data_IF_637521391316
#
_entry.id   IF_637521391316
#
_cell.length_a   1.000
_cell.length_b   1.000
_cell.length_c   1.000
_cell.angle_alpha   90.00
_cell.angle_beta   90.00
_cell.angle_gamma   90.00
#
_symmetry.space_group_name_H-M   'P 1'
#
loop_
_entity.id
_entity.type
_entity.pdbx_description
1 polymer ?
#
# COMPACT_ATOMS: atom_id res chain seq x y z
N UNK A 1 16.93 1.86 -7.75
CA UNK A 1 17.11 2.76 -7.45
C UNK A 1 18.07 3.34 -8.13
N UNK A 2 17.74 4.56 -8.14
CA UNK A 2 18.54 6.42 -8.57
C UNK A 2 19.89 5.76 -8.07
N UNK A 3 21.71 5.83 -8.54
CA UNK A 3 22.47 6.18 -8.56
C UNK A 3 22.83 7.07 -7.12
N UNK A 4 21.83 7.42 -6.83
CA UNK A 4 22.06 8.96 -5.79
C UNK A 4 21.48 8.45 -4.65
N UNK A 5 20.78 7.37 -3.94
CA UNK A 5 20.12 7.04 -2.86
C UNK A 5 21.11 6.89 -1.93
N UNK A 6 21.44 7.38 -0.86
CA UNK A 6 22.62 8.36 0.07
C UNK A 6 22.64 6.22 0.66
N UNK A 7 23.80 5.30 0.68
CA UNK A 7 23.86 3.90 1.58
C UNK A 7 23.64 4.61 2.62
N UNK A 8 24.18 5.00 3.29
CA UNK A 8 23.66 5.27 4.62
C UNK A 8 22.61 5.51 5.78
N UNK A 9 21.23 5.90 4.48
CA UNK A 9 20.01 6.04 4.99
C UNK A 9 19.70 4.62 5.14
N UNK A 10 20.46 3.23 4.23
CA UNK A 10 19.39 1.73 4.92
C UNK A 10 20.08 1.64 6.61
N UNK A 11 21.38 1.73 6.23
CA UNK A 11 21.99 1.35 7.83
C UNK A 11 20.81 2.72 8.98
N UNK A 12 20.97 4.21 8.43
CA UNK A 12 19.58 4.86 9.51
C UNK A 12 18.83 4.21 9.65
N UNK A 13 17.69 3.89 8.61
CA UNK A 13 16.66 2.97 8.66
C UNK A 13 16.58 1.59 9.43
N UNK A 14 17.58 1.05 9.39
CA UNK A 14 17.48 -0.41 10.13
C UNK A 14 17.68 -0.15 11.48
N UNK A 15 18.87 0.98 11.69
CA UNK A 15 18.75 1.63 13.10
C UNK A 15 17.92 2.06 13.88
N UNK A 16 16.76 2.27 13.52
CA UNK A 16 15.33 2.08 14.50
C UNK A 16 15.06 1.65 15.70
N UNK A 17 15.00 -0.10 15.30
CA UNK A 17 15.16 -1.01 16.34
C UNK A 17 16.02 -0.53 16.97
N UNK A 18 16.86 0.22 17.22
CA UNK A 18 17.88 0.62 18.46
C UNK A 18 18.16 1.80 19.46
N UNK A 19 16.63 2.10 18.39
CA UNK A 19 16.45 3.73 19.11
C UNK A 19 15.46 4.02 20.20
N UNK A 20 15.85 3.85 21.20
CA UNK A 20 14.77 4.01 22.07
C UNK A 20 14.15 2.59 22.40
N UNK A 21 15.39 1.69 22.83
CA UNK A 21 15.06 0.32 23.34
C UNK A 21 14.29 0.18 24.47
N UNK A 22 12.67 0.17 24.46
CA UNK A 22 11.94 -0.88 25.20
C UNK A 22 11.48 -1.84 24.58
N UNK A 23 11.49 -1.70 22.57
CA UNK A 23 10.93 -2.63 22.14
C UNK A 23 11.60 -3.50 21.01
N UNK A 24 12.36 -4.74 21.67
CA UNK A 24 13.47 -5.47 21.16
C UNK A 24 12.03 -6.09 20.30
N UNK A 25 11.42 -6.36 20.21
CA UNK A 25 10.45 -7.32 18.99
C UNK A 25 10.45 -6.37 17.64
N UNK A 26 10.61 -5.31 17.62
CA UNK A 26 10.59 -4.61 16.47
C UNK A 26 11.15 -5.11 15.44
N UNK A 27 10.79 -5.50 14.52
CA UNK A 27 11.39 -6.12 12.55
C UNK A 27 11.86 -4.79 11.82
N UNK A 28 12.53 -4.58 10.69
CA UNK A 28 12.71 -3.75 9.86
C UNK A 28 12.56 -4.22 8.38
N UNK A 29 11.22 -4.16 7.60
CA UNK A 29 11.58 -4.94 6.45
C UNK A 29 12.29 -3.51 5.20
N UNK A 30 12.89 -4.32 4.39
CA UNK A 30 13.41 -3.21 3.19
C UNK A 30 11.84 -3.56 1.59
N UNK A 31 11.31 -2.66 1.16
CA UNK A 31 10.40 -3.25 -0.13
C UNK A 31 11.24 -2.86 -1.04
N UNK A 32 10.95 -3.69 -2.01
CA UNK A 32 11.40 -3.53 -3.08
C UNK A 32 10.59 -3.40 -4.45
N UNK A 33 10.44 -2.36 -5.24
CA UNK A 33 9.40 -2.33 -6.11
C UNK A 33 8.26 -0.95 -6.23
N UNK A 34 7.08 -0.97 -6.38
CA UNK A 34 6.15 -0.22 -5.98
C UNK A 34 5.95 0.64 -7.41
N UNK A 35 4.84 1.50 -7.58
CA UNK A 35 4.25 2.09 -8.58
C UNK A 35 5.29 2.85 -9.93
N UNK A 36 6.32 3.98 -9.18
CA UNK A 36 7.01 3.82 -9.73
C UNK A 36 8.44 2.87 -10.90
N UNK A 37 8.65 2.09 -9.70
CA UNK A 37 9.64 1.24 -10.18
C UNK A 37 9.11 0.15 -11.59
N UNK A 38 7.65 0.20 -11.58
CA UNK A 38 6.64 -1.11 -12.45
C UNK A 38 6.41 0.44 -13.55
N UNK A 39 6.30 1.07 -13.98
CA UNK A 39 6.05 1.92 -14.68
C UNK A 39 6.62 1.88 -16.26
N UNK A 40 6.00 2.40 -17.18
CA UNK A 40 6.12 2.16 -18.34
C UNK A 40 6.97 2.58 -19.07
N UNK A 41 8.01 2.14 -20.01
CA UNK A 41 9.35 2.42 -20.54
C UNK A 41 10.37 3.25 -19.72
N UNK A 42 10.18 2.27 -18.60
CA UNK A 42 11.10 2.78 -17.36
C UNK A 42 12.33 1.45 -17.55
N UNK A 43 13.61 1.53 -17.03
CA UNK A 43 14.52 0.51 -17.19
C UNK A 43 14.36 -0.36 -16.16
N UNK A 44 13.47 -0.26 -15.35
CA UNK A 44 13.09 -1.31 -14.22
C UNK A 44 12.06 -2.04 -14.17
N UNK A 45 11.24 -1.45 -15.16
CA UNK A 45 10.00 -1.96 -15.38
C UNK A 45 9.97 -3.61 -15.49
N UNK A 46 11.10 -4.10 -16.69
CA UNK A 46 11.26 -5.61 -17.21
C UNK A 46 12.03 -6.55 -16.24
N UNK A 47 12.39 -5.63 -14.95
CA UNK A 47 13.24 -6.05 -14.03
C UNK A 47 13.06 -7.54 -13.43
N UNK A 48 11.66 -7.34 -12.59
CA UNK A 48 10.79 -8.23 -12.06
C UNK A 48 10.94 -9.30 -12.66
N UNK A 49 10.08 -9.63 -14.37
CA UNK A 49 10.00 -10.50 -14.83
C UNK A 49 10.90 -10.76 -15.44
N UNK A 50 12.18 -10.15 -15.40
CA UNK A 50 13.59 -10.69 -16.44
C UNK A 50 14.24 -11.83 -14.98
N UNK A 51 14.14 -11.31 -13.76
CA UNK A 51 14.38 -11.81 -12.74
C UNK A 51 13.59 -13.59 -12.91
N UNK A 52 12.25 -13.45 -12.03
CA UNK A 52 11.21 -13.95 -12.08
C UNK A 52 11.69 -15.46 -13.46
N UNK A 53 11.87 -14.95 -14.49
CA UNK A 53 12.08 -15.94 -15.95
C UNK A 53 13.10 -16.88 -15.53
N UNK A 54 14.41 -16.40 -15.01
CA UNK A 54 15.25 -17.11 -15.01
C UNK A 54 15.93 -17.89 -13.68
N UNK A 55 16.22 -19.19 -13.41
CA UNK A 55 16.75 -19.40 -11.92
C UNK A 55 17.99 -19.10 -12.01
N UNK A 56 19.52 -18.85 -12.61
CA UNK A 56 20.34 -18.35 -12.08
C UNK A 56 20.01 -16.98 -11.99
N UNK A 57 19.41 -15.96 -12.12
CA UNK A 57 19.15 -14.92 -11.90
C UNK A 57 17.92 -14.86 -10.29
N UNK A 58 17.36 -15.46 -9.89
CA UNK A 58 16.31 -15.55 -9.29
C UNK A 58 17.22 -16.28 -8.00
N UNK A 59 18.67 -16.81 -8.31
CA UNK A 59 19.56 -17.13 -7.73
C UNK A 59 20.41 -16.45 -6.80
N UNK A 60 20.89 -15.79 -8.04
CA UNK A 60 22.16 -14.38 -7.90
C UNK A 60 21.06 -12.86 -6.97
N UNK A 61 19.61 -13.10 -7.17
CA UNK A 61 18.97 -12.07 -6.77
C UNK A 61 18.66 -12.50 -5.17
N UNK A 62 18.54 -13.94 -4.84
CA UNK A 62 18.20 -14.18 -3.55
C UNK A 62 19.57 -14.07 -2.33
N UNK A 63 20.80 -14.73 -3.07
CA UNK A 63 21.83 -14.30 -2.03
C UNK A 63 21.89 -12.88 -2.47
N UNK A 64 21.90 -11.95 -3.07
CA UNK A 64 22.21 -10.36 -2.68
C UNK A 64 21.45 -9.86 -1.59
N UNK A 65 20.04 -9.92 -2.06
CA UNK A 65 19.04 -10.03 -0.83
C UNK A 65 19.44 -10.30 0.57
N UNK A 66 19.91 -11.99 0.70
CA UNK A 66 20.54 -12.00 2.47
C UNK A 66 21.85 -11.34 2.20
N UNK A 67 22.88 -10.82 1.83
CA UNK A 67 23.97 -10.16 1.42
C UNK A 67 23.74 -8.66 1.93
N UNK A 68 22.99 -8.04 1.43
CA UNK A 68 21.89 -6.71 1.62
C UNK A 68 21.52 -6.49 3.00
N UNK A 69 20.48 -7.51 3.25
CA UNK A 69 20.08 -7.67 5.02
C UNK A 69 20.86 -7.81 5.97
N UNK A 70 22.13 -8.31 6.14
CA UNK A 70 23.15 -8.78 6.73
C UNK A 70 23.99 -7.61 7.01
N UNK A 71 24.08 -7.00 5.64
CA UNK A 71 25.35 -5.98 5.87
C UNK A 71 24.28 -4.74 6.59
N UNK A 72 23.03 -4.26 6.18
CA UNK A 72 22.25 -3.20 6.30
C UNK A 72 21.85 -2.96 7.81
N UNK A 73 21.55 -4.82 8.36
CA UNK A 73 20.78 -5.09 9.37
C UNK A 73 19.02 -5.28 9.49
N UNK A 74 18.43 -5.46 8.07
CA UNK A 74 17.07 -5.79 7.93
C UNK A 74 16.74 -6.90 7.88
N UNK A 75 15.56 -7.40 8.85
CA UNK A 75 14.66 -8.23 9.22
C UNK A 75 14.18 -9.09 7.71
N UNK A 76 13.63 -8.42 7.07
CA UNK A 76 13.22 -9.13 5.55
C UNK A 76 12.98 -8.16 4.46
N UNK A 77 12.05 -8.99 3.74
CA UNK A 77 12.24 -8.15 2.35
C UNK A 77 10.78 -8.45 2.08
N UNK A 78 10.09 -6.91 1.56
CA UNK A 78 8.68 -6.71 0.47
C UNK A 78 9.29 -7.16 -0.58
N UNK A 79 8.20 -7.54 -1.64
CA UNK A 79 8.22 -7.83 -2.99
C UNK A 79 7.12 -6.86 -3.51
N UNK A 80 7.16 -5.55 -4.00
CA UNK A 80 6.23 -4.66 -4.31
C UNK A 80 6.10 -4.63 -5.89
N UNK A 81 5.71 -6.00 -6.81
CA UNK A 81 5.70 -5.70 -8.01
C UNK A 81 4.94 -5.52 -8.55
N UNK A 82 4.21 -4.36 -9.09
CA UNK A 82 3.03 -3.38 -9.98
C UNK A 82 2.57 -3.97 -11.43
N UNK A 83 2.37 -5.02 -11.98
CA UNK A 83 2.42 -6.09 -11.69
C UNK A 83 2.32 -6.93 -12.76
N UNK A 84 2.66 -8.20 -11.34
CA UNK A 84 3.22 -9.49 -12.44
C UNK A 84 1.86 -9.71 -13.70
N UNK A 85 1.41 -10.69 -15.21
CA UNK A 85 0.90 -10.89 -15.77
C UNK A 85 0.00 -9.40 -16.58
N UNK A 86 -0.10 -8.18 -15.75
CA UNK A 86 -0.32 -7.06 -16.17
C UNK A 86 0.39 -6.67 -17.17
N UNK A 87 0.08 -6.93 -18.98
CA UNK A 87 0.25 -6.30 -19.79
C UNK A 87 0.32 -4.51 -19.89
N UNK A 88 -0.35 -3.81 -19.70
CA UNK A 88 -0.53 -2.30 -19.13
C UNK A 88 0.29 -2.19 -18.21
N UNK A 89 1.64 -2.88 -17.04
CA UNK A 89 2.23 -2.72 -16.93
C UNK A 89 3.53 -3.77 -17.30
N UNK A 90 3.64 -3.75 -18.36
CA UNK A 90 4.52 -4.84 -18.83
C UNK A 90 4.78 -6.32 -18.84
N UNK A 91 4.04 -6.70 -17.40
CA UNK A 91 3.55 -8.25 -17.47
C UNK A 91 3.52 -8.99 -18.35
N UNK A 92 3.86 -10.44 -18.43
CA UNK A 92 2.91 -11.65 -19.07
C UNK A 92 2.59 -13.02 -18.46
N UNK A 93 2.20 -13.80 -19.44
CA UNK A 93 1.43 -14.62 -18.31
C UNK A 93 2.42 -15.66 -18.09
N UNK A 94 3.23 -15.81 -18.10
CA UNK A 94 4.45 -16.57 -17.87
C UNK A 94 4.65 -16.07 -16.24
N UNK A 95 4.19 -14.86 -15.96
CA UNK A 95 4.96 -14.08 -14.82
C UNK A 95 4.23 -14.64 -13.56
N UNK A 96 2.93 -15.08 -13.48
CA UNK A 96 1.96 -16.22 -12.83
C UNK A 96 2.65 -17.19 -12.43
N UNK A 97 3.76 -17.77 -12.83
CA UNK A 97 4.05 -19.00 -12.37
C UNK A 97 5.53 -18.81 -12.41
N UNK A 98 6.27 -17.70 -12.51
CA UNK A 98 7.37 -17.51 -12.30
C UNK A 98 7.91 -16.83 -11.11
N UNK A 99 6.52 -15.99 -10.69
CA UNK A 99 6.36 -15.05 -9.43
C UNK A 99 6.22 -16.20 -8.24
N UNK A 100 6.05 -16.85 -8.15
CA UNK A 100 6.05 -18.29 -7.41
C UNK A 100 7.42 -18.91 -7.16
N UNK A 101 8.30 -19.24 -8.49
CA UNK A 101 9.56 -19.37 -8.34
C UNK A 101 10.42 -18.32 -8.04
N UNK A 102 10.21 -17.24 -7.83
CA UNK A 102 10.49 -16.01 -7.51
C UNK A 102 10.63 -15.66 -5.88
N UNK A 103 9.62 -16.77 -5.54
CA UNK A 103 9.34 -16.55 -4.19
C UNK A 103 9.73 -17.93 -3.02
N UNK A 104 9.63 -18.58 -4.26
CA UNK A 104 10.54 -19.86 -3.57
C UNK A 104 12.40 -19.73 -3.55
N UNK A 105 12.51 -19.18 -4.61
CA UNK A 105 14.28 -19.45 -4.30
C UNK A 105 14.67 -18.00 -2.99
N UNK A 106 14.22 -17.34 -2.85
CA UNK A 106 15.12 -16.53 -2.22
C UNK A 106 14.38 -17.11 -0.33
N UNK A 107 13.46 -17.71 -0.52
CA UNK A 107 12.61 -18.94 0.99
C UNK A 107 13.94 -19.71 0.98
N UNK A 108 14.30 -20.49 0.05
CA UNK A 108 14.76 -21.27 0.57
C UNK A 108 16.82 -21.09 0.53
N UNK A 109 17.22 -19.85 -0.06
CA UNK A 109 18.29 -19.23 0.32
C UNK A 109 18.38 -18.44 1.61
N UNK A 110 17.26 -18.14 2.49
CA UNK A 110 17.11 -17.23 3.40
C UNK A 110 16.93 -18.50 4.52
N UNK A 111 16.55 -19.50 4.51
CA UNK A 111 16.70 -20.66 5.52
C UNK A 111 18.02 -20.71 5.53
N UNK A 112 18.77 -21.36 4.27
CA UNK A 112 20.04 -22.08 4.57
C UNK A 112 20.92 -20.43 4.94
N UNK A 113 20.72 -19.39 4.71
CA UNK A 113 21.72 -18.23 5.43
C UNK A 113 22.33 -18.76 6.50
N UNK A 114 22.90 -17.66 7.35
CA UNK A 114 23.43 -17.42 9.02
C UNK A 114 22.31 -17.48 9.45
N UNK A 115 21.71 -16.53 9.91
CA UNK A 115 20.78 -15.94 11.04
C UNK A 115 19.70 -16.85 10.62
N UNK A 116 19.23 -17.23 9.37
CA UNK A 116 17.93 -18.18 9.05
C UNK A 116 17.24 -16.99 9.35
N UNK A 117 15.46 -17.25 8.83
CA UNK A 117 14.82 -16.85 8.95
C UNK A 117 14.57 -15.38 8.89
N UNK A 118 14.86 -15.43 7.42
CA UNK A 118 14.66 -13.41 7.34
C UNK A 118 13.10 -13.69 7.01
N UNK A 119 12.17 -12.53 7.02
CA UNK A 119 10.70 -12.56 6.63
C UNK A 119 10.57 -12.23 4.99
N UNK A 120 9.72 -12.71 4.62
CA UNK A 120 8.85 -12.46 3.13
C UNK A 120 7.23 -12.27 2.99
N UNK A 121 7.64 -10.56 2.46
CA UNK A 121 6.43 -10.78 2.28
C UNK A 121 5.99 -10.20 0.73
N UNK A 122 4.15 -10.35 0.24
CA UNK A 122 4.72 -9.37 -1.02
C UNK A 122 3.32 -8.64 -0.64
N UNK A 123 3.47 -7.64 -1.70
CA UNK A 123 1.91 -6.56 -1.96
C UNK A 123 1.20 -6.92 -3.33
N UNK A 124 -0.56 -6.48 -2.69
CA UNK A 124 -0.97 -7.22 -4.15
C UNK A 124 -2.14 -5.79 -3.89
N UNK A 125 -2.94 -5.91 -5.14
CA UNK A 125 -3.77 -5.11 -5.07
C UNK A 125 -5.49 -5.24 -5.12
N UNK A 126 -6.34 -4.35 -4.59
CA UNK A 126 -7.74 -4.74 -4.17
C UNK A 126 -8.82 -5.26 -5.47
N UNK A 127 -7.77 -4.21 -6.61
CA UNK A 127 -8.56 -4.45 -8.30
C UNK A 127 -8.40 -6.34 -8.88
N UNK A 128 -9.35 -6.63 -8.70
CA UNK A 128 -9.39 -8.12 -9.50
C UNK A 128 -8.86 -8.03 -10.65
N UNK A 129 -9.10 -7.10 -11.82
CA UNK A 129 -7.84 -7.08 -12.79
C UNK A 129 -6.92 -6.85 -12.96
N UNK A 130 -6.07 -6.99 -11.41
CA UNK A 130 -4.70 -6.98 -11.17
C UNK A 130 -4.42 -8.35 -10.34
N UNK A 131 -5.09 -8.69 -9.29
CA UNK A 131 -5.17 -9.65 -8.68
C UNK A 131 -5.27 -10.83 -9.28
N UNK A 132 -6.24 -10.98 -10.52
CA UNK A 132 -5.80 -12.44 -11.30
C UNK A 132 -4.46 -13.30 -11.30
N UNK A 133 -3.41 -12.28 -11.58
CA UNK A 133 -2.22 -12.64 -12.00
C UNK A 133 -1.43 -13.59 -10.88
N UNK A 134 -1.71 -13.57 -9.20
CA UNK A 134 -1.32 -13.86 -7.80
C UNK A 134 -1.69 -15.21 -8.47
N UNK A 135 -0.66 -16.39 -8.02
CA UNK A 135 -1.05 -17.76 -7.50
C UNK A 135 -0.82 -17.92 -6.39
N UNK A 136 -1.92 -17.13 -5.51
CA UNK A 136 -1.77 -17.65 -3.79
C UNK A 136 -1.44 -18.65 -3.37
N UNK A 137 -2.19 -19.70 -4.00
CA UNK A 137 -1.90 -21.09 -3.38
C UNK A 137 -0.19 -21.32 -3.75
N UNK A 138 0.62 -21.03 -4.71
CA UNK A 138 1.57 -20.93 -4.84
C UNK A 138 2.83 -19.98 -4.09
N UNK A 139 2.27 -19.31 -4.22
CA UNK A 139 2.74 -17.66 -2.97
C UNK A 139 3.22 -17.87 -1.64
N UNK A 140 2.06 -18.29 -1.12
CA UNK A 140 1.59 -18.31 0.35
C UNK A 140 2.13 -19.57 1.06
N UNK A 141 2.87 -20.36 -0.12
CA UNK A 141 3.95 -21.62 0.67
C UNK A 141 5.10 -20.71 1.35
N UNK A 142 5.50 -20.39 0.32
CA UNK A 142 7.13 -19.17 0.48
C UNK A 142 6.59 -18.00 0.91
N UNK A 143 5.81 -16.91 1.26
CA UNK A 143 5.56 -16.02 1.61
C UNK A 143 5.07 -16.21 3.41
N UNK A 144 5.41 -15.43 4.42
CA UNK A 144 5.00 -15.09 5.30
C UNK A 144 3.83 -14.39 5.63
N UNK A 145 3.71 -13.12 4.99
CA UNK A 145 1.89 -12.93 4.80
C UNK A 145 2.25 -12.09 3.62
N UNK A 146 1.04 -11.73 2.97
CA UNK A 146 0.44 -10.59 1.95
C UNK A 146 -0.07 -9.17 2.69
N UNK A 147 0.39 -8.25 2.03
CA UNK A 147 0.09 -6.92 2.37
C UNK A 147 -1.07 -6.37 1.30
N UNK A 148 -2.17 -6.44 2.11
CA UNK A 148 -3.60 -5.99 0.60
C UNK A 148 -3.66 -4.61 0.71
N UNK A 149 -3.14 -3.61 -0.52
CA UNK A 149 -3.41 -2.35 -0.55
C UNK A 149 -4.58 -1.97 -1.09
N UNK A 150 -5.44 -2.02 0.35
CA UNK A 150 -6.81 -1.52 0.64
C UNK A 150 -6.86 -0.23 0.27
N UNK A 151 -6.96 1.17 -0.55
CA UNK A 151 -6.74 1.86 -0.78
C UNK A 151 -6.22 2.08 -2.88
N UNK A 152 -6.87 3.74 -3.38
CA UNK A 152 -6.48 3.65 -4.27
C UNK A 152 -7.67 2.99 -5.53
N UNK A 153 -9.01 2.61 -4.94
CA UNK A 153 -10.21 2.31 -5.23
C UNK A 153 -10.32 3.14 -6.47
N UNK A 154 -10.56 3.94 -6.56
CA UNK A 154 -10.77 5.52 -7.00
C UNK A 154 -9.56 6.33 -7.18
N UNK A 155 -9.84 7.06 -8.69
CA UNK A 155 -9.60 8.30 -8.58
C UNK A 155 -9.98 8.81 -10.28
N UNK A 156 -9.08 9.84 -10.68
CA UNK A 156 -9.31 10.65 -11.95
C UNK A 156 -9.13 9.79 -12.94
N UNK A 157 -8.22 8.48 -12.97
CA UNK A 157 -8.44 7.59 -13.90
C UNK A 157 -9.54 7.13 -14.40
N UNK A 158 -10.34 7.17 -13.34
CA UNK A 158 -11.99 6.51 -14.33
C UNK A 158 -12.09 6.88 -14.91
N UNK A 159 -11.97 8.20 -15.32
CA UNK A 159 -12.80 8.90 -16.41
C UNK A 159 -12.50 8.14 -17.50
N UNK A 160 -11.83 7.30 -17.80
CA UNK A 160 -11.73 6.54 -19.07
C UNK A 160 -12.07 4.78 -19.14
N UNK A 161 -12.51 4.74 -17.97
CA UNK A 161 -13.40 3.08 -17.07
C UNK A 161 -13.95 2.95 -17.37
N UNK A 162 -15.27 2.15 -17.66
CA UNK A 162 -17.08 2.23 -16.89
C UNK A 162 -17.46 2.57 -16.22
N UNK A 163 -16.68 3.17 -14.63
CA UNK A 163 -16.66 3.58 -13.60
C UNK A 163 -17.40 5.38 -14.28
N UNK A 164 -16.91 6.00 -14.97
CA UNK A 164 -16.47 7.05 -15.50
C UNK A 164 -16.26 7.86 -14.67
N UNK A 165 -16.38 9.09 -14.83
CA UNK A 165 -15.89 10.91 -13.92
C UNK A 165 -16.88 10.95 -12.97
N UNK A 166 -17.04 10.06 -11.93
CA UNK A 166 -17.90 10.38 -10.67
C UNK A 166 -16.55 10.31 -9.37
N UNK A 167 -16.96 11.26 -8.16
CA UNK A 167 -16.12 11.44 -6.99
C UNK A 167 -16.64 9.79 -6.22
N UNK A 168 -15.66 9.68 -5.81
CA UNK A 168 -15.83 8.03 -4.86
C UNK A 168 -14.41 7.91 -4.11
N UNK A 169 -14.89 7.22 -2.90
CA UNK A 169 -13.80 7.60 -2.04
C UNK A 169 -12.48 6.37 -1.98
N UNK A 170 -11.45 6.36 -2.28
CA UNK A 170 -10.40 5.40 -2.69
C UNK A 170 -10.26 4.25 -1.50
N UNK A 171 -10.98 4.44 -0.26
CA UNK A 171 -10.64 3.88 0.90
C UNK A 171 -12.06 2.92 1.26
N UNK A 172 -13.30 2.99 0.25
CA UNK A 172 -14.50 2.44 0.69
C UNK A 172 -14.48 0.82 1.02
N UNK A 173 -14.85 0.79 2.61
CA UNK A 173 -14.63 -0.50 2.93
C UNK A 173 -15.93 -1.54 2.74
N UNK A 174 -16.73 -1.29 2.12
CA UNK A 174 -17.76 -2.34 1.20
C UNK A 174 -16.97 -2.77 0.26
N UNK A 175 -15.78 -2.51 -0.62
CA UNK A 175 -14.89 -2.39 -1.40
C UNK A 175 -13.97 -3.45 -1.38
N UNK A 176 -13.20 -2.71 -0.42
CA UNK A 176 -12.53 -3.77 0.46
C UNK A 176 -12.84 -4.97 0.85
N UNK A 177 -13.92 -5.24 1.31
CA UNK A 177 -14.40 -6.41 2.09
C UNK A 177 -14.94 -7.10 0.76
N UNK A 178 -15.03 -7.01 -0.44
CA UNK A 178 -15.38 -7.58 -1.81
C UNK A 178 -14.01 -8.14 -2.39
N UNK A 179 -12.59 -7.18 -2.59
CA UNK A 179 -11.68 -7.47 -2.52
C UNK A 179 -10.80 -8.88 -1.62
N UNK A 180 -11.17 -8.71 -0.64
CA UNK A 180 -10.62 -9.64 0.59
C UNK A 180 -11.30 -11.07 0.12
N UNK A 181 -12.90 -10.64 -0.50
CA UNK A 181 -13.72 -12.20 -0.48
C UNK A 181 -12.74 -13.26 -1.39
N UNK A 182 -11.94 -12.37 -2.76
CA UNK A 182 -11.48 -12.98 -3.71
C UNK A 182 -10.20 -13.76 -3.18
N UNK A 183 -9.35 -13.36 -1.53
CA UNK A 183 -8.52 -14.32 -1.20
C UNK A 183 -9.18 -15.22 -0.42
N UNK A 184 -10.37 -15.02 0.07
CA UNK A 184 -10.87 -16.11 0.68
C UNK A 184 -11.41 -17.32 -0.33
N UNK A 185 -11.80 -17.09 -1.09
CA UNK A 185 -12.12 -18.15 -2.44
C UNK A 185 -10.87 -18.96 -3.02
N UNK A 186 -9.79 -17.93 -2.52
CA UNK A 186 -8.71 -18.81 -2.61
C UNK A 186 -7.67 -19.44 -1.11
N UNK A 187 -8.38 -19.45 -0.61
CA UNK A 187 -8.20 -20.39 0.75
C UNK A 187 -6.78 -19.51 1.25
N UNK A 188 -6.42 -18.24 0.80
CA UNK A 188 -5.21 -17.49 1.68
C UNK A 188 -5.80 -17.91 3.13
N UNK A 189 -5.27 -17.85 4.08
CA UNK A 189 -5.65 -17.45 5.06
C UNK A 189 -5.59 -16.09 6.07
N UNK A 190 -6.75 -15.73 6.44
CA UNK A 190 -7.15 -14.59 7.31
C UNK A 190 -6.11 -13.93 7.75
N UNK A 191 -5.13 -14.60 8.68
CA UNK A 191 -3.88 -14.58 9.86
C UNK A 191 -2.63 -14.26 9.07
N UNK A 192 -2.68 -14.29 8.04
CA UNK A 192 -1.64 -13.99 6.92
C UNK A 192 -1.62 -12.92 6.15
N UNK A 193 -3.02 -12.07 6.10
CA UNK A 193 -3.53 -11.42 5.33
C UNK A 193 -3.49 -9.87 5.89
N UNK A 194 -2.73 -8.92 6.08
CA UNK A 194 -2.31 -7.32 6.52
C UNK A 194 -2.93 -6.48 5.60
N UNK A 195 -4.08 -5.67 6.24
CA UNK A 195 -4.79 -4.34 5.50
C UNK A 195 -4.10 -3.28 5.51
N UNK A 196 -3.49 -2.67 4.19
CA UNK A 196 -2.72 -1.55 4.28
C UNK A 196 -3.76 -0.29 3.85
N UNK A 197 -3.67 0.52 4.91
CA UNK A 197 -4.43 1.79 4.73
C UNK A 197 -3.64 2.82 4.72
N UNK A 198 -4.26 3.94 3.55
CA UNK A 198 -3.69 5.03 3.18
C UNK A 198 -3.79 6.07 4.50
N UNK A 199 -2.64 7.07 4.71
CA UNK A 199 -2.47 8.37 4.95
C UNK A 199 -2.34 9.33 4.10
N UNK A 200 -3.45 9.04 2.70
CA UNK A 200 -3.68 10.08 1.68
C UNK A 200 -4.71 9.21 1.36
N UNK A 201 -5.61 10.37 0.62
CA UNK A 201 -6.29 10.25 -0.02
C UNK A 201 -6.41 10.67 -1.58
N UNK A 202 -7.25 10.48 -2.26
CA UNK A 202 -7.52 11.12 -4.32
C UNK A 202 -8.30 11.67 -3.70
N UNK A 203 -8.42 13.08 -4.56
CA UNK A 203 -9.15 14.55 -4.33
C UNK A 203 -9.41 14.23 -6.10
N UNK A 204 -10.77 15.06 -6.23
CA UNK A 204 -11.33 15.71 -7.19
C UNK A 204 -12.10 17.17 -7.54
N UNK A 205 -12.04 17.80 -8.95
CA UNK A 205 -12.50 18.84 -8.84
C UNK A 205 -13.92 18.69 -9.00
N UNK A 206 -15.07 18.82 -8.27
CA UNK A 206 -16.52 18.92 -8.96
C UNK A 206 -16.53 19.44 -9.81
N UNK A 207 -17.60 18.85 -11.26
CA UNK A 207 -18.27 19.83 -11.93
C UNK A 207 -19.18 19.99 -11.92
N UNK A 208 -20.07 20.25 -10.91
CA UNK A 208 -21.27 20.89 -10.49
C UNK A 208 -20.40 21.00 -8.96
N UNK A 209 -20.93 22.44 -8.38
CA UNK A 209 -20.47 23.04 -7.15
C UNK A 209 -21.57 22.35 -6.69
N UNK A 210 -23.24 22.15 -6.42
CA UNK A 210 -23.71 22.17 -6.22
C UNK A 210 -24.16 20.44 -5.62
N UNK A 211 -23.44 19.74 -6.28
CA UNK A 211 -23.55 18.28 -6.06
C UNK A 211 -22.01 18.02 -5.31
N UNK A 212 -21.93 17.35 -3.99
CA UNK A 212 -21.14 17.36 -2.82
C UNK A 212 -20.91 15.54 -2.77
N UNK A 213 -21.87 15.24 -3.27
CA UNK A 213 -22.26 13.36 -2.39
C UNK A 213 -21.38 12.45 -3.43
N UNK A 214 -21.13 10.89 -2.87
CA UNK A 214 -20.58 10.23 -3.72
C UNK A 214 -21.28 9.94 -4.90
N UNK A 215 -20.76 10.14 -5.83
CA UNK A 215 -21.16 9.77 -7.47
C UNK A 215 -21.82 11.09 -8.24
N UNK A 216 -21.46 11.74 -7.82
CA UNK A 216 -21.40 13.43 -8.17
C UNK A 216 -20.03 13.55 -9.24
N UNK A 217 -20.46 14.50 -10.27
CA UNK A 217 -19.66 14.02 -11.59
C UNK A 217 -18.06 15.14 -11.23
N UNK A 218 -17.06 14.85 -11.66
CA UNK A 218 -15.89 15.79 -11.37
C UNK A 218 -15.28 15.76 -12.94
N UNK A 219 -14.49 16.97 -12.99
CA UNK A 219 -14.00 17.78 -14.30
C UNK A 219 -12.82 17.47 -14.16
N UNK A 220 -12.17 17.34 -13.12
CA UNK A 220 -10.81 16.76 -13.04
C UNK A 220 -10.39 16.29 -11.49
N UNK A 221 -8.76 16.49 -11.38
CA UNK A 221 -7.77 16.43 -10.17
C UNK A 221 -8.45 17.46 -9.04
N UNK A 222 -8.04 17.77 -8.35
CA UNK A 222 -8.33 18.21 -7.25
C UNK A 222 -7.00 19.34 -7.42
N UNK A 223 -6.86 20.22 -7.08
CA UNK A 223 -5.98 21.06 -6.78
C UNK A 223 -4.41 20.67 -6.09
N UNK A 224 -3.30 20.56 -6.65
CA UNK A 224 -2.41 19.92 -5.93
C UNK A 224 -1.94 20.71 -4.31
N UNK A 225 -1.99 19.99 -3.54
CA UNK A 225 -1.30 19.84 -1.70
C UNK A 225 -0.18 20.80 -2.11
N UNK A 226 0.46 21.78 -0.89
CA UNK A 226 1.15 22.52 -0.51
C UNK A 226 2.36 21.65 -0.71
N UNK A 227 2.66 21.06 -0.58
CA UNK A 227 3.54 19.93 0.21
C UNK A 227 4.12 18.49 -0.62
N UNK A 228 2.24 17.66 -0.86
CA UNK A 228 2.81 16.64 -1.69
C UNK A 228 3.07 16.99 -3.18
N UNK A 229 2.58 18.05 -3.37
CA UNK A 229 2.54 18.90 -5.16
C UNK A 229 1.65 18.38 -5.92
N UNK A 230 0.86 17.49 -5.55
CA UNK A 230 0.62 16.51 -6.43
C UNK A 230 -1.24 16.63 -6.92
N UNK A 231 -1.58 17.28 -8.14
CA UNK A 231 -2.84 17.16 -8.52
C UNK A 231 -3.68 15.48 -8.01
N UNK A 232 -4.55 15.78 -7.56
CA UNK A 232 -5.54 14.96 -7.13
C UNK A 232 -5.33 13.91 -6.00
N UNK A 233 -4.87 14.18 -5.39
CA UNK A 233 -3.59 13.67 -3.84
C UNK A 233 -3.75 14.75 -3.10
N UNK A 234 -3.92 14.44 -1.53
CA UNK A 234 -3.87 15.31 -0.58
C UNK A 234 -3.37 13.99 0.28
N UNK A 235 -2.19 14.22 1.19
CA UNK A 235 -1.59 13.56 2.62
C UNK A 235 -2.86 14.18 2.97
N UNK A 236 -2.91 13.28 4.86
CA UNK A 236 -3.83 13.41 5.70
C UNK A 236 -3.30 14.91 6.20
N UNK A 237 -1.80 15.14 6.75
CA UNK A 237 -1.01 16.51 7.42
C UNK A 237 -1.95 17.70 6.34
N UNK A 238 -1.98 17.74 4.86
CA UNK A 238 -2.93 18.84 3.83
C UNK A 238 -4.46 18.65 4.35
N UNK A 239 -5.31 17.62 4.32
CA UNK A 239 -6.51 17.57 4.46
C UNK A 239 -6.74 17.93 5.79
N UNK A 240 -6.10 17.78 7.20
CA UNK A 240 -6.11 18.07 8.73
C UNK A 240 -5.72 19.68 8.36
N UNK A 241 -4.83 20.34 7.10
CA UNK A 241 -4.61 21.70 7.08
C UNK A 241 -6.33 22.76 7.05
N UNK A 242 -6.72 21.68 5.86
CA UNK A 242 -7.71 22.34 5.10
C UNK A 242 -8.78 22.19 6.41
N UNK A 243 -9.26 20.95 6.83
CA UNK A 243 -10.32 20.91 8.03
C UNK A 243 -10.22 22.15 9.19
N UNK A 244 -9.19 21.95 9.49
CA UNK A 244 -8.69 23.23 10.40
C UNK A 244 -8.95 24.56 9.75
N UNK A 245 -8.58 25.41 8.77
CA UNK A 245 -8.55 26.31 8.24
C UNK A 245 -9.97 27.29 7.65
N UNK A 246 -9.92 26.05 7.17
CA UNK A 246 -11.47 26.15 6.49
C UNK A 246 -13.09 25.77 6.94
N UNK A 247 -12.96 24.53 8.20
CA UNK A 247 -13.69 24.16 8.99
C UNK A 247 -15.00 23.59 7.96
N UNK A 248 -14.79 22.83 6.70
CA UNK A 248 -16.18 22.42 5.80
C UNK A 248 -16.95 21.32 6.33
N UNK A 249 -17.73 21.18 6.17
CA UNK A 249 -19.02 20.09 6.74
C UNK A 249 -18.05 18.53 6.45
N UNK A 250 -17.65 18.32 7.45
CA UNK A 250 -17.56 16.52 7.21
C UNK A 250 -18.93 16.02 6.97
N UNK A 251 -18.78 14.92 5.63
CA UNK A 251 -20.18 13.69 6.17
C UNK A 251 -18.96 12.81 6.06
N UNK A 252 -20.20 11.85 7.31
CA UNK A 252 -19.56 10.31 7.26
C UNK A 252 -20.35 9.63 7.06
N UNK A 253 -19.60 8.64 5.79
CA UNK A 253 -20.72 7.31 4.96
C UNK A 253 -19.74 6.39 6.27
N UNK A 254 -20.87 5.80 6.71
CA UNK A 254 -21.28 4.74 7.84
C UNK A 254 -21.02 3.48 7.03
N UNK A 255 -21.49 3.22 6.13
CA UNK A 255 -21.43 1.98 5.12
C UNK A 255 -19.79 2.15 4.37
N UNK A 256 -19.59 2.67 3.72
CA UNK A 256 -18.27 2.79 2.58
C UNK A 256 -17.25 3.06 4.27
N UNK A 257 -17.63 3.18 5.60
CA UNK A 257 -16.34 3.87 6.29
C UNK A 257 -15.45 4.27 6.32
N UNK A 258 -15.86 5.43 5.56
CA UNK A 258 -15.18 6.90 4.98
C UNK A 258 -15.37 8.19 5.18
N UNK A 259 -15.18 9.28 5.71
CA UNK A 259 -15.61 10.67 5.51
C UNK A 259 -15.03 11.33 4.31
N UNK A 260 -15.88 12.45 3.98
CA UNK A 260 -15.61 13.51 2.82
C UNK A 260 -15.69 14.79 3.32
N UNK A 261 -14.91 15.42 2.20
CA UNK A 261 -15.31 16.88 2.53
C UNK A 261 -15.51 18.00 0.92
N UNK A 262 -15.95 19.04 1.06
CA UNK A 262 -15.63 19.56 -0.17
C UNK A 262 -15.38 21.32 0.09
N UNK A 263 -14.31 21.60 -0.08
CA UNK A 263 -13.33 22.34 0.21
C UNK A 263 -13.14 23.60 -1.08
N UNK A 264 -12.69 25.12 -0.69
CA UNK A 264 -12.36 26.28 -1.90
C UNK A 264 -13.58 25.73 -2.49
N UNK A 265 -14.94 25.72 -2.59
CA UNK A 265 -15.93 25.71 -3.39
C UNK A 265 -16.22 24.51 -4.34
N UNK A 266 -15.46 23.96 -5.14
CA UNK A 266 -15.70 22.49 -5.61
C UNK A 266 -14.63 21.58 -5.89
N UNK A 267 -13.70 21.76 -4.73
CA UNK A 267 -12.68 20.63 -4.21
C UNK A 267 -13.13 19.48 -3.45
N UNK A 268 -12.95 18.52 -3.59
CA UNK A 268 -13.59 17.09 -2.99
C UNK A 268 -12.20 16.00 -2.80
N UNK A 269 -12.25 15.55 -1.32
CA UNK A 269 -11.44 14.85 -0.84
C UNK A 269 -12.51 13.63 -0.01
N UNK A 270 -11.91 12.45 -0.15
CA UNK A 270 -12.54 11.39 1.08
C UNK A 270 -11.34 11.16 1.75
N UNK A 271 -11.62 11.07 3.27
CA UNK A 271 -10.12 10.81 4.06
C UNK A 271 -10.93 9.99 5.02
N UNK A 272 -10.07 9.62 5.58
CA UNK A 272 -9.89 8.44 7.16
C UNK A 272 -9.87 9.41 8.51
N UNK A 273 -10.27 9.27 9.69
CA UNK A 273 -10.00 9.85 11.34
C UNK A 273 -10.29 8.46 11.96
N UNK A 274 -10.32 8.94 13.38
CA UNK A 274 -10.48 8.09 14.41
C UNK A 274 -11.47 7.06 13.89
N UNK A 275 -12.34 7.43 13.83
CA UNK A 275 -14.24 6.92 13.49
C UNK A 275 -14.14 5.93 11.79
N UNK A 276 -13.54 6.15 11.39
CA UNK A 276 -13.57 5.32 10.42
C UNK A 276 -11.99 4.21 9.71
N UNK A 277 -11.19 4.82 10.98
CA UNK A 277 -9.97 3.58 11.04
C UNK A 277 -10.33 2.93 11.95
N UNK A 278 -11.17 2.88 13.08
CA UNK A 278 -11.55 2.28 14.07
C UNK A 278 -12.50 1.28 13.17
N UNK A 279 -13.70 1.48 12.18
CA UNK A 279 -14.69 0.92 11.53
C UNK A 279 -13.53 -0.11 10.73
N UNK A 280 -13.03 0.01 10.05
CA UNK A 280 -11.86 -0.45 9.05
C UNK A 280 -11.23 -1.71 10.23
N UNK A 281 -10.59 -1.31 11.07
CA UNK A 281 -9.61 -2.11 12.56
C UNK A 281 -10.72 -3.26 13.22
N UNK A 282 -12.01 -2.55 13.58
CA UNK A 282 -13.27 -3.37 14.21
C UNK A 282 -13.18 -4.60 12.82
N UNK A 283 -13.73 -4.48 11.71
CA UNK A 283 -13.71 -5.43 10.63
C UNK A 283 -12.60 -6.34 10.58
N UNK A 284 -11.31 -5.98 10.13
CA UNK A 284 -9.97 -6.42 10.01
C UNK A 284 -10.20 -7.67 11.39
N UNK A 285 -10.13 -7.11 12.87
CA UNK A 285 -10.09 -8.12 14.00
C UNK A 285 -11.45 -8.96 13.78
N UNK A 286 -12.93 -8.26 13.18
CA UNK A 286 -13.92 -9.54 12.90
C UNK A 286 -13.78 -10.80 11.83
N UNK A 287 -12.87 -10.22 10.83
CA UNK A 287 -12.29 -11.05 10.12
C UNK A 287 -10.88 -12.39 10.37
N UNK A 288 -10.36 -11.46 11.41
CA UNK A 288 -9.28 -12.54 12.00
C UNK A 288 -7.84 -11.94 11.28
N UNK A 289 -7.62 -10.69 10.60
CA UNK A 289 -6.78 -10.60 9.42
C UNK A 289 -5.77 -10.67 10.63
N UNK A 290 -4.28 -10.72 10.19
CA UNK A 290 -3.15 -10.75 10.49
C UNK A 290 -2.59 -9.38 10.95
N UNK A 291 -2.89 -8.31 10.62
CA UNK A 291 -2.45 -6.78 11.27
C UNK A 291 -3.21 -5.64 9.93
N UNK A 292 -2.49 -5.01 10.73
CA UNK A 292 -2.67 -3.46 9.52
C UNK A 292 -1.57 -2.70 9.21
N UNK A 293 -1.61 -1.80 8.00
CA UNK A 293 0.07 -1.65 7.79
C UNK A 293 -0.57 0.02 7.15
N UNK A 294 0.29 1.00 7.14
CA UNK A 294 0.15 2.23 6.47
C UNK A 294 0.84 2.22 5.36
N UNK A 295 -0.16 3.33 4.93
CA UNK A 295 0.90 4.22 3.57
C UNK A 295 0.54 5.90 3.32
N UNK A 296 1.79 6.33 3.96
CA UNK A 296 2.74 5.96 4.65
C UNK A 296 2.96 7.09 5.29
N UNK A 297 4.03 6.80 6.35
CA UNK A 297 3.82 7.52 7.89
C UNK A 297 4.58 8.49 7.90
N UNK A 298 5.07 9.03 6.68
CA UNK A 298 5.56 10.60 6.30
C UNK A 298 4.58 11.34 6.16
N UNK A 299 3.31 11.09 5.79
CA UNK A 299 1.89 11.53 5.39
C UNK A 299 1.53 11.72 6.55
N UNK A 300 1.58 11.35 7.83
CA UNK A 300 0.55 11.59 9.06
C UNK A 300 1.26 13.15 8.97
N UNK A 301 0.54 14.18 10.61
CA UNK A 301 0.81 15.40 10.45
C UNK A 301 2.17 15.23 11.91
N UNK A 302 2.25 16.31 12.28
CA UNK A 302 3.80 16.34 12.82
C UNK A 302 3.44 15.78 14.44
N UNK A 303 1.69 15.43 14.58
CA UNK A 303 1.80 15.07 15.91
C UNK A 303 1.01 13.87 16.24
N UNK A 304 1.22 13.29 14.83
CA UNK A 304 1.56 11.76 14.74
C UNK A 304 -0.60 11.29 14.98
N UNK A 305 -1.16 12.01 14.52
CA UNK A 305 -2.63 12.33 14.87
C UNK A 305 -3.72 10.61 13.78
N UNK A 306 -2.84 11.02 12.78
CA UNK A 306 -3.17 9.44 12.18
C UNK A 306 -2.63 8.49 12.81
N UNK A 307 -1.63 8.04 13.21
CA UNK A 307 -1.07 7.00 13.43
C UNK A 307 -1.95 6.56 15.20
N UNK A 308 -2.24 7.93 15.74
CA UNK A 308 -2.79 7.76 17.40
C UNK A 308 -4.52 7.31 17.09
N UNK A 309 -4.77 7.75 15.99
CA UNK A 309 -6.30 7.69 15.80
C UNK A 309 -6.27 6.09 15.18
N UNK A 310 -5.21 5.46 14.07
CA UNK A 310 -5.38 4.38 13.75
C UNK A 310 -5.43 3.00 14.89
N UNK A 311 -4.48 3.57 16.16
CA UNK A 311 -3.63 3.02 16.94
C UNK A 311 -4.82 2.83 18.16
N UNK A 312 -5.15 4.17 18.23
CA UNK A 312 -6.57 4.60 19.58
C UNK A 312 -5.73 4.32 20.95
N UNK A 313 -4.20 4.52 20.76
CA UNK A 313 -3.48 5.38 21.35
C UNK A 313 -2.07 5.50 20.87
N UNK A 314 -1.46 6.53 22.02
CA UNK A 314 -0.58 7.83 21.34
C UNK A 314 0.90 6.66 21.24
N UNK A 315 1.72 7.22 20.17
CA UNK A 315 2.99 6.15 19.85
C UNK A 315 3.75 6.19 20.68
N UNK A 316 3.88 7.16 21.66
CA UNK A 316 4.94 6.86 22.69
C UNK A 316 4.80 6.06 24.13
N UNK A 317 3.29 5.10 23.91
CA UNK A 317 3.00 4.32 24.92
C UNK A 317 3.21 2.92 24.89
N UNK A 318 4.23 2.97 24.42
CA UNK A 318 4.87 1.39 24.07
C UNK A 318 5.98 1.57 24.96
#
# INVERSE_FOLDING_TARGET
MSSNTPAELFTQTAVVRTLKSGNGDLEVFVSIGGWIFSDNKTETQPVFGDIASSPPKRQIFAKNLVKFMQHYGFDGVDIDWEYPGASDRGGKEEDVENYVKLFETPRHTFDASEKGNYGLSFTIPSSYWYLRWFDFKGMMKHADWVNLMSYDLYGVWDRDDPIGSIVLAHTNLTEIKEAAELLWRNNVPPEKVVLWLGFYDRSFQLKDKKCSDAGCAFAGAANKGSCTDNAGTLAYFEIQDIIRDQKPKIIHDKEAAVNYIVFDDDQWVSFDNNETFKQKVDWADSVGLGGVMIWSIDQDDNDFSALTDLLGRSPGDF
#
